data_IF_319644698118
#
_entry.id   IF_319644698118
#
_cell.length_a   1.000
_cell.length_b   1.000
_cell.length_c   1.000
_cell.angle_alpha   90.00
_cell.angle_beta   90.00
_cell.angle_gamma   90.00
#
_symmetry.space_group_name_H-M   'P 1'
#
loop_
_entity.id
_entity.type
_entity.pdbx_description
1 polymer ?
#
# COMPACT_ATOMS: atom_id res chain seq x y z
N UNK A 1 2.18 -17.57 17.75
CA UNK A 1 2.35 -17.10 16.53
C UNK A 1 2.49 -17.68 15.77
N UNK A 2 2.29 -18.23 14.37
CA UNK A 2 2.43 -18.70 13.14
C UNK A 2 3.79 -17.86 12.54
N UNK A 3 5.13 -19.17 12.65
CA UNK A 3 5.68 -18.89 11.81
C UNK A 3 5.92 -18.44 10.52
N UNK A 4 6.02 -17.46 9.68
CA UNK A 4 6.13 -16.91 8.90
C UNK A 4 6.87 -17.51 7.56
N UNK A 5 5.99 -18.55 6.31
CA UNK A 5 6.85 -19.37 5.70
C UNK A 5 7.29 -18.57 4.85
N UNK A 6 8.52 -18.37 4.11
CA UNK A 6 8.94 -17.48 3.04
C UNK A 6 9.73 -18.58 2.41
N UNK A 7 9.49 -19.86 2.22
CA UNK A 7 10.69 -21.17 1.77
C UNK A 7 10.32 -21.16 0.34
N UNK A 8 9.41 -20.51 -0.04
CA UNK A 8 8.94 -20.10 -1.70
C UNK A 8 9.84 -19.47 -2.00
N UNK A 9 10.39 -18.46 -2.18
CA UNK A 9 11.41 -17.26 -2.06
C UNK A 9 12.57 -17.79 -2.47
N UNK A 10 12.90 -18.60 -1.74
CA UNK A 10 14.49 -19.77 -2.36
C UNK A 10 13.75 -20.45 -3.47
N UNK A 11 12.87 -21.27 -3.66
CA UNK A 11 12.90 -21.84 -5.06
C UNK A 11 12.60 -20.69 -6.60
N UNK A 12 13.49 -21.25 -7.84
CA UNK A 12 12.94 -20.81 -8.85
C UNK A 12 11.77 -20.69 -9.05
N UNK A 13 11.16 -19.34 -8.97
CA UNK A 13 9.94 -19.42 -10.10
C UNK A 13 9.29 -19.82 -11.41
N UNK A 14 8.58 -20.83 -11.10
CA UNK A 14 7.73 -21.23 -12.39
C UNK A 14 6.82 -21.05 -12.92
N UNK A 15 6.40 -20.43 -13.87
CA UNK A 15 4.90 -20.10 -14.41
C UNK A 15 4.66 -21.46 -15.40
N UNK A 16 3.82 -22.48 -14.37
CA UNK A 16 3.35 -23.33 -15.22
C UNK A 16 2.06 -23.67 -14.77
N UNK A 17 1.03 -22.88 -14.17
CA UNK A 17 -0.58 -23.19 -13.90
C UNK A 17 -0.99 -21.72 -14.87
N UNK A 18 -1.78 -21.85 -15.15
CA UNK A 18 -2.77 -20.95 -15.95
C UNK A 18 -4.26 -20.63 -15.29
N UNK A 19 -4.65 -20.06 -14.68
CA UNK A 19 -6.22 -19.85 -13.62
C UNK A 19 -6.59 -18.77 -13.82
N UNK A 20 -7.74 -18.27 -13.35
CA UNK A 20 -8.62 -16.82 -13.31
C UNK A 20 -8.72 -16.72 -11.69
N UNK A 21 -8.10 -15.63 -11.43
CA UNK A 21 -8.08 -14.77 -10.48
C UNK A 21 -9.56 -14.19 -10.18
N UNK A 22 -10.41 -14.54 -9.05
CA UNK A 22 -11.79 -13.47 -9.21
C UNK A 22 -11.39 -12.50 -7.94
N UNK A 23 -11.84 -11.28 -8.22
CA UNK A 23 -11.59 -10.23 -6.78
C UNK A 23 -12.99 -9.69 -7.03
N UNK A 24 -13.68 -9.90 -5.83
CA UNK A 24 -15.28 -9.07 -5.86
C UNK A 24 -15.06 -8.34 -4.69
N UNK A 25 -15.14 -6.66 -5.09
CA UNK A 25 -14.71 -5.74 -4.33
C UNK A 25 -16.12 -5.46 -3.25
N UNK A 26 -15.77 -5.63 -1.96
CA UNK A 26 -16.64 -5.80 -0.53
C UNK A 26 -16.88 -3.95 -0.31
N UNK A 27 -15.90 -2.98 -0.92
CA UNK A 27 -15.54 -1.64 -0.47
C UNK A 27 -15.28 -1.05 -1.78
N UNK A 28 -15.35 0.46 -1.83
CA UNK A 28 -14.51 1.23 -3.04
C UNK A 28 -13.18 1.31 -2.89
N UNK A 29 -12.59 0.77 -4.42
CA UNK A 29 -11.27 0.76 -4.29
C UNK A 29 -10.32 1.89 -4.72
N UNK A 30 -9.30 2.14 -4.32
CA UNK A 30 -8.40 3.44 -4.15
C UNK A 30 -7.01 2.28 -5.04
N UNK A 31 -7.04 2.63 -6.15
CA UNK A 31 -6.14 1.15 -6.86
C UNK A 31 -5.09 2.78 -7.55
N UNK A 32 -4.09 3.40 -6.41
CA UNK A 32 -3.06 3.89 -7.06
C UNK A 32 -1.99 3.57 -7.42
N UNK A 33 -1.71 3.74 -8.56
CA UNK A 33 0.10 3.10 -8.88
C UNK A 33 1.02 3.84 -8.76
N UNK A 34 1.44 4.80 -8.59
CA UNK A 34 2.62 5.92 -7.68
C UNK A 34 2.00 6.87 -7.35
N UNK A 35 3.06 7.47 -6.71
CA UNK A 35 2.87 8.70 -5.96
C UNK A 35 2.55 10.16 -6.98
N UNK A 36 1.01 10.26 -6.66
CA UNK A 36 0.88 11.29 -7.82
C UNK A 36 1.13 12.46 -7.02
N UNK A 37 1.10 13.58 -7.40
CA UNK A 37 1.63 14.67 -7.08
C UNK A 37 -0.14 15.33 -6.02
N UNK A 38 -0.78 16.35 -6.43
CA UNK A 38 -1.26 16.66 -5.79
C UNK A 38 -2.72 15.45 -5.33
N UNK A 39 -3.10 14.89 -6.38
CA UNK A 39 -4.07 14.23 -6.39
C UNK A 39 -4.66 12.50 -6.82
N UNK A 40 -4.55 11.63 -5.96
CA UNK A 40 -4.94 10.55 -5.80
C UNK A 40 -6.09 10.05 -6.75
N UNK A 41 -5.56 9.73 -8.39
CA UNK A 41 -6.23 9.27 -9.52
C UNK A 41 -6.44 7.47 -9.02
N UNK A 42 -7.06 6.97 -9.32
CA UNK A 42 -7.44 5.41 -8.84
C UNK A 42 -7.32 4.79 -10.44
N UNK A 43 -6.32 3.82 -10.43
CA UNK A 43 -6.68 3.10 -12.22
C UNK A 43 -8.03 1.96 -11.75
N UNK A 44 -8.04 1.86 -12.96
CA UNK A 44 -9.50 1.22 -13.58
C UNK A 44 -9.42 -0.83 -13.53
N UNK A 45 -8.36 -0.77 -13.51
CA UNK A 45 -7.46 -2.19 -12.99
C UNK A 45 -6.45 -2.75 -12.12
N UNK A 46 -6.26 -3.54 -11.72
CA UNK A 46 -5.07 -3.05 -10.30
C UNK A 46 -3.67 -3.95 -11.15
N UNK A 47 -2.76 -3.46 -10.86
CA UNK A 47 -1.85 -3.82 -11.79
C UNK A 47 -0.99 -4.74 -10.60
N UNK A 48 0.27 -5.45 -11.31
CA UNK A 48 0.67 -6.32 -10.91
C UNK A 48 1.46 -5.94 -9.67
N UNK A 49 1.79 -5.08 -9.17
CA UNK A 49 2.29 -4.81 -8.08
C UNK A 49 1.48 -4.32 -6.81
N UNK A 50 0.13 -4.07 -7.24
CA UNK A 50 -1.20 -4.55 -6.32
C UNK A 50 -1.96 -5.71 -6.32
N UNK A 51 -2.01 -6.56 -7.16
CA UNK A 51 -1.95 -8.15 -7.00
C UNK A 51 -0.67 -8.70 -6.34
N UNK A 52 0.53 -8.16 -6.17
CA UNK A 52 1.60 -9.01 -5.72
C UNK A 52 1.11 -8.62 -4.44
N UNK A 53 1.26 -7.40 -3.50
CA UNK A 53 0.43 -6.77 -2.45
C UNK A 53 -1.02 -7.41 -1.34
N UNK A 54 -1.96 -7.73 -2.79
CA UNK A 54 -2.96 -8.50 -1.92
C UNK A 54 -2.43 -9.83 -1.71
N UNK A 55 -1.63 -10.52 -2.48
CA UNK A 55 -1.63 -12.10 -2.54
C UNK A 55 -0.52 -12.11 -1.21
N UNK A 56 0.42 -11.11 -0.91
CA UNK A 56 1.10 -11.46 0.35
C UNK A 56 0.64 -10.68 1.27
N UNK A 57 -0.71 -9.97 1.58
CA UNK A 57 -1.79 -10.06 2.44
C UNK A 57 -2.48 -10.60 3.00
N UNK A 58 -3.06 -12.27 2.23
CA UNK A 58 -3.60 -13.14 2.06
C UNK A 58 -2.57 -14.28 3.04
N UNK A 59 -1.56 -14.30 2.67
CA UNK A 59 -0.19 -15.01 2.97
C UNK A 59 -0.10 -14.66 4.53
N UNK A 60 -0.80 -13.52 4.84
CA UNK A 60 -0.19 -12.34 6.40
C UNK A 60 1.21 -12.23 6.05
N UNK A 61 1.30 -11.78 5.03
CA UNK A 61 3.38 -11.23 5.03
C UNK A 61 3.42 -9.74 5.59
N UNK A 62 3.11 -9.60 6.97
CA UNK A 62 3.02 -7.85 6.89
C UNK A 62 4.43 -7.57 7.89
N UNK A 63 5.24 -7.42 6.96
CA UNK A 63 6.97 -7.78 6.78
C UNK A 63 7.29 -6.21 7.30
N UNK A 64 7.89 -5.87 7.86
CA UNK A 64 8.51 -4.52 8.37
C UNK A 64 9.33 -3.76 7.09
N UNK A 65 9.94 -2.47 6.78
CA UNK A 65 10.74 -1.85 5.43
C UNK A 65 11.65 -2.66 5.71
N UNK A 66 12.63 -2.52 6.76
CA UNK A 66 14.10 -2.54 6.98
C UNK A 66 14.05 -4.08 6.96
N UNK A 67 13.28 -5.36 6.89
CA UNK A 67 13.14 -6.90 7.15
C UNK A 67 13.27 -6.69 5.99
N UNK A 68 11.82 -6.43 4.69
CA UNK A 68 11.72 -6.75 3.18
C UNK A 68 12.90 -6.44 2.62
N UNK A 69 13.60 -5.12 2.69
CA UNK A 69 14.74 -4.62 1.94
C UNK A 69 16.26 -6.12 2.46
N UNK A 70 16.37 -6.64 3.70
CA UNK A 70 17.06 -7.43 3.91
C UNK A 70 16.43 -8.72 3.36
N UNK A 71 15.73 -9.31 3.20
CA UNK A 71 15.11 -10.10 2.34
C UNK A 71 15.72 -10.29 0.96
N UNK A 72 14.97 -8.86 0.15
CA UNK A 72 15.59 -8.97 -1.23
C UNK A 72 16.75 -8.56 -1.21
N UNK A 73 17.88 -8.43 -0.15
CA UNK A 73 18.96 -7.79 -0.76
C UNK A 73 19.67 -9.59 -0.93
N UNK A 74 19.05 -10.79 0.33
CA UNK A 74 19.58 -12.16 -0.41
C UNK A 74 18.94 -12.83 -0.85
N UNK A 75 17.79 -12.23 -1.89
CA UNK A 75 16.93 -12.72 -2.80
C UNK A 75 17.92 -12.49 -3.96
N UNK A 76 17.75 -10.96 -3.99
CA UNK A 76 18.71 -10.65 -5.10
C UNK A 76 20.21 -11.32 -5.32
N UNK A 77 20.85 -11.78 -4.23
CA UNK A 77 22.35 -12.62 -4.38
C UNK A 77 22.12 -13.72 -4.62
N UNK A 78 20.76 -14.61 -4.00
CA UNK A 78 20.66 -15.97 -4.78
C UNK A 78 20.13 -16.18 -6.04
N UNK A 79 19.40 -15.06 -6.60
CA UNK A 79 18.90 -15.45 -8.06
C UNK A 79 19.98 -14.99 -8.58
N UNK A 80 20.92 -14.28 -8.14
CA UNK A 80 22.46 -14.18 -9.64
C UNK A 80 23.21 -15.59 -9.42
N UNK A 81 22.73 -16.20 -8.11
CA UNK A 81 23.60 -17.29 -8.30
C UNK A 81 22.98 -18.52 -9.25
N UNK A 82 21.53 -18.56 -8.80
CA UNK A 82 20.96 -19.46 -9.94
C UNK A 82 21.01 -19.14 -10.88
N UNK A 83 20.77 -17.65 -11.75
CA UNK A 83 20.77 -17.02 -13.17
C UNK A 83 22.30 -17.40 -13.61
N UNK A 84 23.37 -17.97 -12.93
CA UNK A 84 24.61 -18.56 -13.63
C UNK A 84 24.49 -20.02 -14.35
N UNK A 85 23.62 -20.61 -13.55
CA UNK A 85 22.95 -21.89 -13.65
C UNK A 85 21.97 -21.93 -15.22
N UNK A 86 21.05 -20.99 -14.72
CA UNK A 86 19.89 -20.68 -16.13
C UNK A 86 20.01 -19.22 -15.94
N UNK A 87 20.48 -18.91 -17.27
CA UNK A 87 20.52 -17.26 -17.86
C UNK A 87 19.28 -17.04 -18.24
N UNK A 88 17.93 -17.49 -18.46
CA UNK A 88 16.72 -17.21 -18.13
C UNK A 88 16.87 -16.43 -17.13
N UNK A 89 17.04 -16.49 -16.15
CA UNK A 89 16.81 -15.69 -14.38
C UNK A 89 17.40 -14.37 -14.39
N UNK A 90 16.67 -13.63 -15.03
CA UNK A 90 17.41 -11.88 -14.94
C UNK A 90 16.46 -11.53 -13.83
N UNK A 91 16.90 -11.62 -12.14
CA UNK A 91 16.54 -10.61 -11.54
C UNK A 91 16.32 -9.01 -12.07
N UNK A 92 14.75 -8.98 -12.17
CA UNK A 92 14.66 -7.45 -12.26
C UNK A 92 14.63 -6.55 -10.92
N UNK A 93 15.23 -5.56 -10.53
CA UNK A 93 14.55 -4.95 -9.51
C UNK A 93 13.24 -3.96 -9.84
N UNK A 94 12.14 -4.76 -9.17
CA UNK A 94 10.59 -3.66 -9.58
C UNK A 94 10.72 -3.14 -8.31
N UNK A 95 11.12 -2.74 -7.33
CA UNK A 95 11.46 -1.78 -6.13
C UNK A 95 11.07 -0.41 -6.81
N UNK A 96 11.05 0.15 -7.65
CA UNK A 96 11.26 1.37 -8.41
C UNK A 96 9.62 2.31 -7.99
N UNK A 97 9.72 3.11 -8.25
CA UNK A 97 8.24 4.14 -8.00
C UNK A 97 7.60 4.19 -7.18
N UNK A 98 7.93 3.12 -5.73
CA UNK A 98 6.50 2.76 -4.84
C UNK A 98 7.80 2.63 -3.71
N UNK A 99 7.45 3.13 -2.08
CA UNK A 99 7.68 3.01 -0.64
C UNK A 99 7.69 0.96 -0.54
N UNK A 100 6.79 0.45 -1.38
CA UNK A 100 6.04 -0.73 -1.25
C UNK A 100 7.51 -2.01 -2.36
N UNK A 101 7.79 -2.53 -1.10
CA UNK A 101 9.04 -3.72 -1.72
C UNK A 101 8.37 -5.16 -2.04
N UNK A 102 7.90 -5.54 -3.56
CA UNK A 102 7.38 -6.31 -3.30
C UNK A 102 7.88 -8.09 -3.65
N UNK A 103 7.87 -9.21 -2.89
CA UNK A 103 8.59 -10.45 -2.86
C UNK A 103 8.15 -11.40 -4.03
N UNK A 104 7.12 -11.12 -4.22
CA UNK A 104 6.37 -12.48 -5.02
C UNK A 104 5.80 -12.11 -6.73
N UNK A 105 6.32 -10.74 -7.26
CA UNK A 105 6.62 -10.25 -8.40
C UNK A 105 7.28 -11.42 -9.40
N UNK A 106 7.73 -12.05 -9.27
CA UNK A 106 8.60 -12.99 -10.15
C UNK A 106 7.73 -14.46 -10.34
N UNK A 107 6.78 -14.79 -9.30
CA UNK A 107 5.60 -15.88 -8.85
C UNK A 107 4.37 -16.20 -9.96
N UNK A 108 4.26 -14.88 -10.63
CA UNK A 108 2.88 -14.46 -11.63
C UNK A 108 3.32 -13.67 -12.38
N UNK A 109 2.32 -13.94 -13.82
CA UNK A 109 2.14 -12.97 -14.69
C UNK A 109 0.65 -12.61 -15.12
N UNK A 110 0.32 -11.57 -15.49
CA UNK A 110 -0.96 -11.16 -15.30
C UNK A 110 -1.45 -10.90 -17.17
N UNK A 111 -2.36 -11.88 -17.53
CA UNK A 111 -2.81 -12.01 -19.04
C UNK A 111 -4.08 -11.37 -18.98
N UNK A 112 -4.97 -11.85 -19.86
CA UNK A 112 -6.62 -11.07 -19.76
C UNK A 112 -7.19 -11.10 -18.68
N UNK A 113 -7.53 -8.82 -18.58
CA UNK A 113 -8.25 -8.91 -17.27
C UNK A 113 -9.65 -8.74 -17.87
N UNK A 114 -10.60 -8.59 -17.08
CA UNK A 114 -11.78 -8.58 -17.17
C UNK A 114 -12.20 -7.25 -16.66
N UNK A 115 -12.91 -6.28 -16.70
CA UNK A 115 -12.89 -4.97 -15.37
C UNK A 115 -14.75 -5.18 -15.67
N UNK A 116 -15.04 -5.37 -14.47
CA UNK A 116 -16.79 -4.85 -14.23
C UNK A 116 -16.83 -3.33 -14.63
N UNK A 117 -18.32 -3.25 -14.79
CA UNK A 117 -18.64 -1.91 -14.92
C UNK A 117 -18.47 -1.10 -13.88
N UNK A 118 -17.75 0.36 -13.81
CA UNK A 118 -17.36 1.33 -12.79
C UNK A 118 -17.71 2.66 -12.99
N UNK A 119 -17.74 2.90 -11.52
CA UNK A 119 -18.10 4.68 -11.51
C UNK A 119 -16.95 4.97 -10.45
N UNK A 120 -16.67 6.32 -10.77
CA UNK A 120 -15.73 6.70 -10.02
C UNK A 120 -16.13 7.77 -9.47
N UNK A 121 -15.83 8.46 -8.15
CA UNK A 121 -16.01 9.49 -7.36
C UNK A 121 -14.86 9.96 -6.45
N UNK A 122 -14.58 11.24 -5.85
CA UNK A 122 -14.01 12.00 -5.08
C UNK A 122 -14.59 12.06 -3.78
N UNK A 123 -13.52 11.22 -2.73
CA UNK A 123 -14.06 11.76 -1.38
C UNK A 123 -12.39 12.38 -0.51
N UNK A 124 -13.07 12.23 0.61
CA UNK A 124 -11.97 13.14 1.67
C UNK A 124 -11.18 12.09 2.42
N UNK A 125 -9.83 11.19 1.94
CA UNK A 125 -9.01 10.86 2.46
C UNK A 125 -8.35 11.49 3.16
N UNK A 126 -8.30 10.90 4.69
CA UNK A 126 -7.27 11.25 6.10
C UNK A 126 -6.37 11.16 5.85
N UNK A 127 -4.99 11.17 5.88
CA UNK A 127 -3.64 10.90 6.14
C UNK A 127 -3.18 11.28 7.44
N UNK A 128 -3.17 10.46 8.37
CA UNK A 128 -2.37 10.29 9.40
C UNK A 128 -1.20 10.80 8.90
N UNK A 129 -0.05 11.64 9.65
CA UNK A 129 1.01 11.76 9.69
C UNK A 129 1.42 12.26 10.77
N UNK A 130 2.94 11.88 11.04
CA UNK A 130 3.41 11.91 12.32
C UNK A 130 4.55 12.78 11.99
N UNK A 131 4.94 13.98 12.13
CA UNK A 131 6.10 15.16 12.36
C UNK A 131 6.40 15.52 13.20
N UNK A 132 7.01 15.36 14.13
CA UNK A 132 7.67 15.69 15.30
C UNK A 132 8.56 17.54 14.81
N UNK A 133 9.27 17.51 13.74
CA UNK A 133 10.18 17.98 12.97
C UNK A 133 9.65 19.16 12.22
N UNK A 134 8.32 19.40 11.93
CA UNK A 134 7.80 20.23 10.74
C UNK A 134 6.97 20.94 11.64
N UNK A 135 6.94 22.46 10.92
CA UNK A 135 5.60 23.32 11.26
C UNK A 135 4.04 23.01 10.64
N UNK A 136 4.31 21.92 9.72
CA UNK A 136 2.63 21.59 9.21
C UNK A 136 2.16 20.61 10.16
N UNK A 137 2.81 19.98 11.44
CA UNK A 137 2.36 18.87 12.00
C UNK A 137 0.59 20.37 13.33
N UNK A 138 1.32 21.19 13.50
CA UNK A 138 0.65 22.13 14.73
C UNK A 138 -0.54 22.73 13.80
N UNK A 139 -0.23 23.03 12.12
CA UNK A 139 -1.51 23.20 11.02
C UNK A 139 -2.56 22.18 11.08
N UNK A 140 -2.10 21.21 10.89
CA UNK A 140 -3.00 20.24 10.55
C UNK A 140 -3.70 19.46 12.02
N UNK A 141 -3.40 20.15 13.06
CA UNK A 141 -3.89 19.30 14.19
C UNK A 141 -5.21 19.96 14.91
N UNK A 142 -6.48 19.19 14.75
CA UNK A 142 -7.25 20.02 14.97
C UNK A 142 -7.79 20.03 16.69
N UNK A 143 -7.39 18.81 17.09
CA UNK A 143 -7.27 18.41 18.97
C UNK A 143 -5.87 18.80 19.38
N UNK A 144 -5.95 19.95 19.66
CA UNK A 144 -4.53 20.56 20.36
C UNK A 144 -5.27 20.49 21.69
N UNK A 145 -4.28 20.35 22.97
CA UNK A 145 -4.93 20.47 24.31
C UNK A 145 -5.56 21.62 24.72
N UNK A 146 -6.75 21.75 25.39
CA UNK A 146 -7.20 22.60 25.35
C UNK A 146 -6.46 24.36 26.17
N UNK A 147 -5.67 24.05 27.43
CA UNK A 147 -5.17 25.16 27.70
C UNK A 147 -4.13 25.80 27.06
N UNK A 148 -3.46 24.92 25.42
CA UNK A 148 -2.71 25.66 24.43
C UNK A 148 -3.53 26.67 23.34
N UNK A 149 -4.89 26.26 23.55
CA UNK A 149 -5.73 26.99 22.60
C UNK A 149 -5.29 28.57 22.69
N UNK A 150 -5.77 28.89 24.16
CA UNK A 150 -5.25 30.44 24.37
C UNK A 150 -3.97 30.97 24.21
N UNK A 151 -2.87 30.24 24.56
CA UNK A 151 -1.31 30.47 24.42
C UNK A 151 -0.85 30.17 22.46
N UNK A 152 -1.59 29.81 22.13
CA UNK A 152 -1.44 29.65 20.43
C UNK A 152 -2.12 31.25 19.79
N UNK A 153 -3.63 31.38 20.42
CA UNK A 153 -3.86 32.70 19.54
C UNK A 153 -3.11 33.83 20.43
N UNK A 154 -2.41 33.79 21.48
CA UNK A 154 -1.66 34.82 21.19
C UNK A 154 -0.40 35.18 21.51
N UNK A 155 0.01 34.51 20.30
CA UNK A 155 1.27 34.21 19.37
C UNK A 155 1.30 35.12 17.98
N UNK A 156 2.60 35.65 17.65
CA UNK A 156 2.68 36.50 16.95
C UNK A 156 1.95 36.06 15.27
N UNK A 157 1.14 37.21 14.88
CA UNK A 157 0.43 37.00 13.43
C UNK A 157 2.02 37.25 12.28
N UNK A 158 1.24 36.35 11.08
CA UNK A 158 2.17 36.76 9.91
C UNK A 158 1.71 37.58 9.37
N UNK A 159 2.99 38.41 9.11
CA UNK A 159 2.90 39.73 8.32
C UNK A 159 1.72 39.92 6.76
N UNK A 160 2.29 38.55 6.52
CA UNK A 160 1.58 38.08 4.84
C UNK A 160 0.18 37.87 4.92
N UNK A 161 -0.69 37.38 6.42
CA UNK A 161 -1.86 37.12 6.32
C UNK A 161 -2.03 37.17 7.97
N UNK A 162 -2.71 38.09 8.21
CA UNK A 162 -3.20 38.50 10.12
C UNK A 162 -3.66 37.44 10.20
N UNK A 163 -4.65 36.59 9.72
CA UNK A 163 -5.24 35.59 9.92
C UNK A 163 -4.43 34.65 10.24
N UNK A 164 -3.30 34.20 10.34
CA UNK A 164 -2.58 32.67 9.79
C UNK A 164 -1.47 32.99 11.26
N UNK A 165 -1.13 32.59 12.22
CA UNK A 165 -0.15 32.57 13.27
C UNK A 165 1.22 32.43 12.55
N UNK A 166 2.43 33.30 12.78
CA UNK A 166 3.68 33.06 12.17
C UNK A 166 4.06 31.95 11.96
N UNK A 167 5.31 31.03 11.29
CA UNK A 167 5.11 30.00 10.90
C UNK A 167 6.50 29.87 12.06
N UNK A 168 7.66 30.85 12.29
CA UNK A 168 8.96 30.54 13.55
C UNK A 168 7.97 30.57 14.52
N UNK A 169 6.89 31.18 14.97
CA UNK A 169 6.56 30.89 16.34
C UNK A 169 5.69 29.84 16.61
N UNK A 170 4.57 29.68 15.30
CA UNK A 170 4.10 28.00 15.67
C UNK A 170 4.95 26.83 16.03
N UNK A 171 5.72 26.83 15.59
CA UNK A 171 7.48 26.55 15.45
C UNK A 171 7.36 26.02 16.32
N UNK A 172 8.23 26.86 17.14
CA UNK A 172 9.20 26.85 18.30
C UNK A 172 7.66 26.35 19.50
N UNK A 173 6.26 26.96 19.26
CA UNK A 173 5.80 26.96 20.81
C UNK A 173 5.11 25.28 20.42
N UNK A 174 5.04 24.97 19.53
CA UNK A 174 4.92 23.46 19.35
C UNK A 174 6.21 22.51 19.64
N UNK A 175 7.12 22.55 19.33
CA UNK A 175 8.60 21.86 19.50
C UNK A 175 8.64 21.96 21.31
N UNK A 176 8.45 22.79 21.83
CA UNK A 176 8.25 22.87 23.32
C UNK A 176 7.03 22.37 23.77
N UNK A 177 6.47 22.52 23.60
CA UNK A 177 5.05 21.60 24.22
C UNK A 177 4.18 20.39 23.42
N UNK A 178 5.65 19.44 22.53
CA UNK A 178 4.85 18.54 22.01
C UNK A 178 4.10 17.57 22.41
N UNK A 179 4.09 16.96 23.54
CA UNK A 179 3.36 16.36 24.45
C UNK A 179 2.07 16.84 25.24
N UNK A 180 1.92 18.13 24.59
CA UNK A 180 0.39 18.13 24.50
C UNK A 180 0.16 18.89 23.07
N UNK A 181 0.71 18.06 22.16
CA UNK A 181 0.23 17.88 20.66
C UNK A 181 -0.39 16.53 20.76
N UNK A 182 -1.34 16.13 19.63
CA UNK A 182 -1.72 14.76 19.76
C UNK A 182 0.20 14.82 18.37
N UNK A 183 -0.24 12.94 18.88
CA UNK A 183 0.98 12.81 18.04
C UNK A 183 0.80 12.18 16.45
N UNK A 184 -0.01 12.79 15.87
CA UNK A 184 -0.64 12.43 14.70
C UNK A 184 -1.73 13.66 14.77
N UNK A 185 -1.65 14.02 13.23
CA UNK A 185 -2.75 14.68 12.33
C UNK A 185 -2.76 14.31 11.58
N UNK A 186 -4.47 14.67 11.10
CA UNK A 186 -4.84 14.19 9.61
C UNK A 186 -5.17 15.72 9.23
N UNK A 187 -4.91 15.58 7.70
CA UNK A 187 -5.26 16.62 6.83
C UNK A 187 -5.97 16.18 5.44
N UNK A 188 -7.23 16.00 4.92
CA UNK A 188 -7.81 16.19 4.37
C UNK A 188 -7.55 16.12 2.64
N UNK A 189 -7.19 14.90 2.50
CA UNK A 189 -6.77 14.94 0.80
C UNK A 189 -7.87 14.65 0.07
N UNK A 190 -8.10 15.08 -0.99
CA UNK A 190 -8.80 14.39 -2.15
C UNK A 190 -8.45 13.47 -2.73
N UNK A 191 -8.72 11.96 -2.98
CA UNK A 191 -8.46 10.75 -3.44
C UNK A 191 -9.69 10.73 -3.81
N UNK A 192 -9.38 9.80 -5.14
CA UNK A 192 -10.38 9.12 -6.39
C UNK A 192 -10.22 7.78 -5.61
N UNK A 193 -11.56 7.75 -6.05
CA UNK A 193 -12.44 6.01 -5.68
C UNK A 193 -13.03 5.44 -6.88
N UNK A 194 -13.20 4.00 -6.33
CA UNK A 194 -14.08 3.49 -7.69
C UNK A 194 -14.87 2.55 -6.87
N UNK A 195 -16.07 2.76 -7.62
CA UNK A 195 -17.50 1.67 -7.42
C UNK A 195 -17.15 0.83 -8.17
N UNK A 196 -17.00 -0.52 -8.32
CA UNK A 196 -17.30 -1.78 -8.96
C UNK A 196 -18.38 -2.82 -8.88
N UNK A 197 -19.38 -2.63 -10.03
CA UNK A 197 -20.29 -3.43 -9.69
C UNK A 197 -20.32 -4.86 -10.65
N UNK A 198 -19.76 -5.85 -9.71
CA UNK A 198 -19.39 -7.20 -9.77
C UNK A 198 -17.77 -7.42 -9.86
N UNK A 199 -17.69 -9.00 -10.17
CA UNK A 199 -15.95 -8.89 -10.28
C UNK A 199 -15.49 -8.74 -11.00
N UNK A 200 -13.50 -8.47 -10.91
CA UNK A 200 -12.74 -8.38 -11.64
C UNK A 200 -12.23 -9.90 -11.82
N UNK A 201 -11.92 -10.42 -13.07
CA UNK A 201 -11.77 -11.58 -13.49
C UNK A 201 -10.56 -11.66 -14.05
N UNK A 202 -9.03 -12.00 -13.48
CA UNK A 202 -7.87 -11.84 -14.18
C UNK A 202 -6.96 -13.14 -14.27
N UNK A 203 -6.66 -13.18 -15.60
CA UNK A 203 -5.79 -14.43 -16.12
C UNK A 203 -4.72 -13.89 -15.36
N UNK A 204 -4.12 -15.32 -14.68
CA UNK A 204 -2.97 -15.34 -14.08
C UNK A 204 -2.09 -16.67 -14.47
N UNK A 205 -1.32 -16.43 -14.79
CA UNK A 205 0.39 -17.23 -15.64
C UNK A 205 0.71 -17.30 -13.94
N UNK A 206 0.64 -18.92 -12.76
CA UNK A 206 1.09 -18.51 -11.85
C UNK A 206 2.04 -19.94 -11.35
N UNK A 207 2.96 -19.56 -10.47
CA UNK A 207 3.88 -20.63 -10.62
C UNK A 207 2.97 -21.67 -9.26
N UNK A 208 3.05 -22.66 -9.71
CA UNK A 208 2.18 -23.99 -8.74
C UNK A 208 2.18 -23.80 -7.53
N UNK A 209 3.34 -23.87 -6.84
CA UNK A 209 3.73 -23.92 -5.54
C UNK A 209 2.54 -22.56 -4.92
N UNK A 210 3.06 -21.19 -5.78
CA UNK A 210 2.25 -20.35 -5.06
C UNK A 210 0.59 -20.08 -4.72
N UNK A 211 0.41 -20.82 -6.05
CA UNK A 211 -0.97 -21.35 -6.20
C UNK A 211 -1.40 -22.17 -5.53
N UNK A 212 -0.97 -23.34 -4.75
CA UNK A 212 -1.40 -23.93 -3.76
C UNK A 212 -1.45 -23.50 -2.11
N UNK A 213 -0.30 -22.31 -2.20
CA UNK A 213 -0.41 -21.89 -0.94
C UNK A 213 -1.69 -21.21 -0.54
N UNK A 214 -1.64 -20.32 -1.56
CA UNK A 214 -2.68 -19.12 -1.66
C UNK A 214 -3.89 -19.67 -1.83
N UNK A 215 -4.42 -21.20 -2.52
CA UNK A 215 -5.46 -21.79 -2.57
C UNK A 215 -5.87 -22.96 -1.06
N UNK A 216 -4.81 -23.31 -0.23
CA UNK A 216 -4.42 -23.09 0.46
C UNK A 216 -5.02 -22.72 1.96
N UNK A 217 -4.62 -21.06 2.21
CA UNK A 217 -5.23 -19.64 2.86
C UNK A 217 -5.94 -19.62 2.58
N UNK A 218 -6.75 -19.38 1.45
CA UNK A 218 -8.27 -19.01 1.35
C UNK A 218 -8.85 -19.86 1.50
N UNK A 219 -9.39 -21.12 1.67
CA UNK A 219 -9.57 -21.98 2.20
C UNK A 219 -10.05 -21.61 3.13
N UNK A 220 -9.38 -20.92 4.52
CA UNK A 220 -9.79 -20.55 5.68
C UNK A 220 -10.46 -18.83 5.72
N UNK A 221 -9.29 -18.30 5.07
CA UNK A 221 -9.20 -16.72 5.28
C UNK A 221 -9.06 -15.75 3.36
N UNK A 222 -10.05 -15.40 2.96
CA UNK A 222 -10.93 -15.13 1.76
C UNK A 222 -10.86 -13.69 1.37
N UNK A 223 -10.84 -12.55 2.63
CA UNK A 223 -10.72 -11.21 2.83
C UNK A 223 -9.21 -11.04 2.39
N UNK A 224 -9.02 -9.70 1.55
CA UNK A 224 -7.90 -9.12 1.59
C UNK A 224 -7.83 -7.53 1.14
N UNK A 225 -6.87 -7.05 0.81
CA UNK A 225 -6.84 -5.04 0.97
C UNK A 225 -5.96 -5.17 -0.73
N UNK A 226 -6.97 -4.30 -1.97
CA UNK A 226 -6.71 -4.14 -2.67
C UNK A 226 -6.21 -2.38 -2.96
N UNK A 227 -4.89 -2.09 -3.12
CA UNK A 227 -4.98 -0.59 -3.03
C UNK A 227 -4.32 -0.07 -1.75
N UNK A 228 -5.23 -0.19 -0.81
CA UNK A 228 -5.07 0.15 0.29
C UNK A 228 -5.83 -0.60 1.45
N UNK A 229 -5.54 -0.52 2.95
CA UNK A 229 -6.23 -0.70 3.87
C UNK A 229 -7.93 -0.70 3.65
N UNK A 230 -8.44 0.21 3.43
CA UNK A 230 -10.09 0.34 2.86
C UNK A 230 -10.26 -0.36 1.88
N UNK A 231 -9.83 -0.86 0.90
CA UNK A 231 -10.44 -1.55 -0.21
C UNK A 231 -10.75 -2.81 -0.18
N UNK A 232 -11.21 -3.11 0.91
CA UNK A 232 -11.70 -4.94 1.28
C UNK A 232 -11.87 -5.83 0.27
N UNK A 233 -11.78 -6.48 -0.34
CA UNK A 233 -11.84 -7.29 -1.97
C UNK A 233 -11.93 -8.87 -1.12
N UNK A 234 -12.91 -9.43 -1.61
CA UNK A 234 -13.05 -11.30 -1.41
C UNK A 234 -12.67 -11.88 -2.80
N UNK A 235 -11.44 -12.93 -2.36
CA UNK A 235 -10.68 -13.74 -3.37
C UNK A 235 -10.83 -14.54 -3.32
N UNK A 236 -10.97 -15.40 -4.65
CA UNK A 236 -11.29 -16.64 -5.13
C UNK A 236 -10.27 -16.70 -6.17
N UNK A 237 -10.20 -18.14 -6.72
CA UNK A 237 -9.52 -18.64 -7.96
C UNK A 237 -10.77 -19.83 -8.79
N UNK A 238 -10.78 -19.46 -9.97
CA UNK A 238 -11.18 -20.38 -10.84
C UNK A 238 -10.41 -21.20 -11.78
N UNK A 239 -10.46 -22.56 -12.02
CA UNK A 239 -9.64 -23.31 -13.17
C UNK A 239 -10.32 -22.43 -14.22
N UNK A 240 -9.22 -22.71 -15.10
CA UNK A 240 -9.19 -22.58 -16.56
C UNK A 240 -10.08 -23.84 -17.18
#
# INVERSE_FOLDING_TARGET
MHKLNLSILKKIPELNLKVILEIEPLAPLSMVSELPGSYYKTLKNPDKKMLCGLFENILGWHIDLADRKAIIKELTKLRKEQAKKDPRLKFRDRTKGSTYVPLLMEYFEIGLQFTPITNFYDDLWSKAYRRSDAVVHPKGTFNISYDLIRQKRELKRSVKNPRQVDDKALEIFFKERIEKFPQYYSTPTKREYLFAKGNYEIQIEIDKHLYKILKERLMTENLGYLGNSEGWVNLNFKEL
#
